data_IF_106024848619
#
_entry.id   IF_106024848619
#
_cell.length_a   1.000
_cell.length_b   1.000
_cell.length_c   1.000
_cell.angle_alpha   90.00
_cell.angle_beta   90.00
_cell.angle_gamma   90.00
#
_symmetry.space_group_name_H-M   'P 1'
#
loop_
_entity.id
_entity.type
_entity.pdbx_description
1 polymer ?
#
# COMPACT_ATOMS: atom_id res chain seq x y z
N UNK A 1 7.96 16.52 -12.42
CA UNK A 1 8.95 17.42 -11.97
C UNK A 1 9.53 16.58 -11.26
N UNK A 2 10.67 15.79 -11.29
CA UNK A 2 11.45 16.39 -10.49
C UNK A 2 13.16 16.74 -10.68
N UNK A 3 13.35 17.88 -9.77
CA UNK A 3 14.47 18.91 -10.19
C UNK A 3 15.73 17.86 -10.37
N UNK A 4 16.20 18.58 -11.23
CA UNK A 4 17.94 17.80 -11.85
C UNK A 4 18.78 18.64 -10.77
N UNK A 5 19.40 17.80 -10.07
CA UNK A 5 20.40 17.49 -9.31
C UNK A 5 21.60 18.26 -9.47
N UNK A 6 21.93 19.49 -9.62
CA UNK A 6 23.24 20.45 -10.31
C UNK A 6 23.93 20.20 -9.20
N UNK A 7 24.14 19.41 -8.49
CA UNK A 7 24.88 19.84 -7.13
C UNK A 7 25.57 18.48 -6.69
N UNK A 8 26.61 18.30 -6.69
CA UNK A 8 27.43 16.75 -6.54
C UNK A 8 27.46 16.05 -4.82
N UNK A 9 26.75 17.04 -4.08
CA UNK A 9 26.61 16.53 -3.10
C UNK A 9 25.19 17.24 -2.71
N UNK A 10 24.18 15.83 -2.22
CA UNK A 10 22.85 16.32 -2.29
C UNK A 10 22.59 17.43 -0.99
N UNK A 11 21.25 17.38 -0.79
CA UNK A 11 20.87 18.39 0.15
C UNK A 11 20.59 16.93 1.51
N UNK A 12 20.28 17.73 2.33
CA UNK A 12 20.10 16.72 3.51
C UNK A 12 18.58 16.10 3.61
N UNK A 13 17.60 16.53 2.85
CA UNK A 13 16.29 15.88 2.67
C UNK A 13 16.60 15.24 1.03
N UNK A 14 17.25 15.66 -0.11
CA UNK A 14 17.51 14.26 -1.10
C UNK A 14 18.16 13.61 -0.26
N UNK A 15 19.07 13.03 0.81
CA UNK A 15 20.05 12.41 1.11
C UNK A 15 18.91 11.39 2.19
N UNK A 16 18.33 12.07 2.38
CA UNK A 16 17.38 11.36 3.42
C UNK A 16 16.25 10.54 2.07
N UNK A 17 15.70 10.89 0.94
CA UNK A 17 15.14 10.44 -0.21
C UNK A 17 15.91 9.90 -0.64
N UNK A 18 17.11 9.93 -0.87
CA UNK A 18 18.25 8.74 -2.03
C UNK A 18 18.26 7.46 -0.75
N UNK A 19 18.41 7.32 -0.26
CA UNK A 19 18.62 6.55 1.71
C UNK A 19 17.59 5.58 1.28
N UNK A 20 16.18 6.46 1.11
CA UNK A 20 14.87 5.44 1.70
C UNK A 20 14.51 4.68 0.33
N UNK A 21 14.83 5.27 -0.75
CA UNK A 21 14.59 4.65 -1.82
C UNK A 21 15.80 3.54 -2.33
N UNK A 22 17.04 3.53 -1.83
CA UNK A 22 18.46 2.92 -1.93
C UNK A 22 17.80 1.39 -1.01
N UNK A 23 17.47 1.55 0.29
CA UNK A 23 16.85 0.50 1.11
C UNK A 23 15.75 -0.32 0.56
N UNK A 24 14.91 0.29 0.06
CA UNK A 24 13.47 -0.37 -0.79
C UNK A 24 13.81 -0.73 -1.87
N UNK A 25 14.71 -0.67 -3.22
CA UNK A 25 15.11 -0.88 -4.18
C UNK A 25 15.67 -2.32 -3.77
N UNK A 26 17.08 -2.32 -2.84
CA UNK A 26 17.35 -3.85 -1.85
C UNK A 26 16.50 -4.78 -1.67
N UNK A 27 15.57 -4.24 -0.68
CA UNK A 27 14.42 -5.51 -0.44
C UNK A 27 13.55 -5.99 -1.69
N UNK A 28 13.24 -4.94 -2.39
CA UNK A 28 12.55 -5.17 -3.98
C UNK A 28 13.35 -6.24 -4.94
N UNK A 29 14.35 -6.13 -4.67
CA UNK A 29 15.69 -6.54 -5.45
C UNK A 29 15.84 -8.19 -4.84
N UNK A 30 15.73 -8.32 -3.83
CA UNK A 30 15.85 -9.91 -2.99
C UNK A 30 14.15 -10.48 -2.94
N UNK A 31 13.17 -9.76 -3.08
CA UNK A 31 11.94 -10.09 -3.81
C UNK A 31 12.13 -11.07 -5.24
N UNK A 32 12.32 -9.94 -5.96
CA UNK A 32 11.87 -10.46 -7.56
C UNK A 32 13.12 -10.88 -8.31
N UNK A 33 14.90 -11.37 -7.50
CA UNK A 33 15.21 -12.16 -7.96
C UNK A 33 15.98 -11.53 -9.27
N UNK A 34 16.56 -12.31 -9.54
CA UNK A 34 17.87 -11.63 -11.05
C UNK A 34 17.65 -11.22 -11.97
N UNK A 35 15.73 -11.99 -12.20
CA UNK A 35 15.29 -11.85 -13.70
C UNK A 35 14.98 -10.17 -14.44
N UNK A 36 14.67 -9.21 -13.29
CA UNK A 36 14.24 -7.78 -13.31
C UNK A 36 15.20 -6.94 -13.44
N UNK A 37 15.81 -6.54 -14.06
CA UNK A 37 16.20 -5.03 -14.03
C UNK A 37 15.19 -3.73 -14.96
N UNK A 38 14.74 -2.98 -13.56
CA UNK A 38 14.04 -1.73 -13.27
C UNK A 38 12.39 -1.83 -13.12
N UNK A 39 12.08 -2.73 -13.01
CA UNK A 39 10.44 -3.41 -12.35
C UNK A 39 10.72 -2.98 -10.71
N UNK A 40 11.68 -2.39 -9.81
CA UNK A 40 11.66 -2.19 -8.51
C UNK A 40 11.64 -0.48 -8.65
N UNK A 41 11.74 0.24 -10.05
CA UNK A 41 11.20 1.47 -10.11
C UNK A 41 9.87 1.81 -9.93
N UNK A 42 8.71 0.91 -11.04
CA UNK A 42 7.40 1.11 -10.46
C UNK A 42 7.02 0.99 -9.02
N UNK A 43 7.37 0.01 -8.46
CA UNK A 43 7.21 -0.61 -6.86
C UNK A 43 7.61 1.05 -5.90
N UNK A 44 8.77 1.36 -6.09
CA UNK A 44 9.31 2.77 -5.58
C UNK A 44 8.44 3.90 -5.63
N UNK A 45 8.02 3.94 -6.98
CA UNK A 45 7.14 5.31 -7.33
C UNK A 45 5.98 4.71 -6.75
N UNK A 46 4.99 3.80 -6.50
CA UNK A 46 4.14 3.60 -6.04
C UNK A 46 3.76 3.67 -4.34
N UNK A 47 5.02 3.72 -3.73
CA UNK A 47 5.31 3.61 -1.99
C UNK A 47 5.04 5.06 -1.96
N UNK A 48 5.77 5.55 -3.14
CA UNK A 48 6.52 7.20 -2.80
C UNK A 48 5.07 7.83 -3.17
N UNK A 49 4.42 7.38 -4.00
CA UNK A 49 2.80 8.05 -4.56
C UNK A 49 1.83 7.86 -2.89
N UNK A 50 1.57 7.03 -2.51
CA UNK A 50 1.08 6.53 -1.14
C UNK A 50 0.90 6.90 -0.44
N UNK A 51 2.56 7.21 0.28
CA UNK A 51 3.36 7.94 1.29
C UNK A 51 2.97 9.39 1.65
N UNK A 52 3.47 9.73 0.08
CA UNK A 52 3.29 11.32 0.70
C UNK A 52 1.38 11.43 0.27
N UNK A 53 0.25 10.72 -0.33
CA UNK A 53 -0.79 11.62 -0.09
C UNK A 53 -1.65 11.08 1.24
N UNK A 54 -1.07 9.98 2.18
CA UNK A 54 -1.42 9.35 3.17
C UNK A 54 -0.92 10.83 4.55
N UNK A 55 0.38 10.68 4.30
CA UNK A 55 1.15 12.03 5.04
C UNK A 55 0.35 13.22 4.93
N UNK A 56 0.11 13.53 4.07
CA UNK A 56 -0.90 15.49 3.56
C UNK A 56 -2.05 15.22 3.78
N UNK A 57 -2.72 13.94 3.89
CA UNK A 57 -4.26 13.79 4.57
C UNK A 57 -3.82 13.95 5.86
N UNK A 58 -3.07 12.97 6.65
CA UNK A 58 -2.92 13.70 8.32
C UNK A 58 -2.80 15.19 8.94
N UNK A 59 -3.00 15.75 8.02
CA UNK A 59 -2.64 17.52 8.29
C UNK A 59 -4.00 17.99 8.45
N UNK A 60 -4.22 18.59 9.48
CA UNK A 60 -5.37 19.51 9.31
C UNK A 60 -5.84 20.29 8.64
N UNK A 61 -7.29 20.39 7.75
CA UNK A 61 -7.82 21.15 6.49
C UNK A 61 -7.26 21.02 5.24
N UNK A 62 -6.28 19.54 5.43
CA UNK A 62 -6.02 19.03 4.14
C UNK A 62 -6.90 17.51 3.76
N UNK A 63 -7.85 17.97 2.46
CA UNK A 63 -8.35 17.16 2.02
C UNK A 63 -8.24 15.63 1.76
N UNK A 64 -8.21 14.77 2.40
CA UNK A 64 -7.03 13.70 1.83
C UNK A 64 -7.80 12.53 0.90
N UNK A 65 -7.39 12.90 -0.39
CA UNK A 65 -7.37 12.33 -1.81
C UNK A 65 -7.53 10.79 -1.40
N UNK A 66 -6.79 9.86 -0.70
CA UNK A 66 -6.77 8.87 -0.30
C UNK A 66 -8.06 7.99 0.45
N UNK A 67 -8.99 9.36 1.10
CA UNK A 67 -9.96 8.50 1.89
C UNK A 67 -11.05 8.02 1.08
N UNK A 68 -10.85 8.70 -0.57
CA UNK A 68 -12.11 7.80 -1.43
C UNK A 68 -11.70 6.97 -1.79
N UNK A 69 -12.31 5.46 -1.97
CA UNK A 69 -12.34 4.30 -2.70
C UNK A 69 -11.46 4.18 -3.79
N UNK A 70 -12.34 5.05 -4.66
CA UNK A 70 -11.99 5.31 -6.27
C UNK A 70 -10.85 6.09 -6.44
N UNK A 71 -9.94 6.17 -5.94
CA UNK A 71 -8.53 6.78 -6.02
C UNK A 71 -7.31 5.86 -5.84
N UNK A 72 -7.57 4.85 -4.49
CA UNK A 72 -7.45 3.64 -3.94
C UNK A 72 -7.50 2.56 -4.90
N UNK A 73 -8.63 2.75 -5.55
CA UNK A 73 -8.70 0.96 -6.51
C UNK A 73 -8.68 1.76 -7.63
N UNK A 74 -8.64 3.08 -7.92
CA UNK A 74 -7.94 3.37 -9.26
C UNK A 74 -6.16 3.07 -9.22
N UNK A 75 -5.79 2.97 -8.11
CA UNK A 75 -4.18 2.61 -8.54
C UNK A 75 -3.57 1.31 -7.99
N UNK A 76 -4.84 0.52 -7.53
CA UNK A 76 -4.59 -0.99 -7.34
C UNK A 76 -5.13 -1.99 -8.64
N UNK A 77 -6.21 -1.56 -9.16
CA UNK A 77 -6.83 -2.44 -9.95
C UNK A 77 -5.47 -2.44 -11.51
N UNK A 78 -5.80 -1.26 -12.22
CA UNK A 78 -4.84 -1.35 -13.21
C UNK A 78 -3.32 -1.90 -13.49
N UNK A 79 -2.54 -2.03 -12.15
CA UNK A 79 -1.58 -2.82 -11.74
C UNK A 79 -1.56 -4.31 -11.88
N UNK A 80 -2.80 -4.85 -10.86
CA UNK A 80 -3.57 -6.21 -10.74
C UNK A 80 -3.69 -6.51 -12.17
N UNK A 81 -4.69 -6.43 -13.04
CA UNK A 81 -5.11 -6.59 -14.42
C UNK A 81 -3.63 -6.39 -15.07
N UNK A 82 -2.53 -5.79 -15.43
CA UNK A 82 -1.38 -5.90 -15.81
C UNK A 82 -0.88 -6.85 -15.75
N UNK A 83 -0.53 -7.41 -14.37
CA UNK A 83 0.16 -8.52 -13.61
C UNK A 83 -0.38 -10.08 -14.64
N UNK A 84 -1.81 -9.57 -14.24
CA UNK A 84 -2.60 -10.79 -14.88
C UNK A 84 -2.48 -11.62 -16.54
N UNK A 85 -2.72 -10.17 -17.21
CA UNK A 85 -2.68 -10.50 -18.50
C UNK A 85 -1.45 -10.37 -19.09
N UNK A 86 -0.36 -10.15 -18.05
CA UNK A 86 1.14 -10.39 -18.21
C UNK A 86 1.22 -11.78 -18.16
N UNK A 87 0.92 -12.39 -17.31
CA UNK A 87 1.35 -13.55 -17.01
C UNK A 87 0.12 -14.67 -17.16
N UNK A 88 -0.50 -13.98 -18.35
CA UNK A 88 -1.51 -15.09 -19.08
C UNK A 88 -0.83 -15.67 -20.12
N UNK A 89 -0.47 -14.15 -20.78
CA UNK A 89 -0.04 -14.03 -21.91
C UNK A 89 2.08 -15.07 -22.01
N UNK A 90 2.75 -14.72 -20.77
CA UNK A 90 3.98 -15.45 -21.03
C UNK A 90 3.97 -16.57 -20.51
N UNK A 91 3.17 -16.99 -19.03
CA UNK A 91 3.42 -18.53 -18.93
C UNK A 91 1.91 -19.41 -18.50
N UNK A 92 0.96 -19.57 -19.95
CA UNK A 92 -0.09 -19.65 -19.51
C UNK A 92 0.28 -20.63 -18.62
N UNK A 93 0.69 -21.99 -18.80
CA UNK A 93 0.36 -23.47 -18.20
C UNK A 93 1.60 -23.24 -16.89
N UNK A 94 2.01 -22.29 -16.42
CA UNK A 94 2.47 -22.21 -15.00
C UNK A 94 1.17 -21.72 -14.36
N UNK A 95 0.73 -20.57 -14.55
CA UNK A 95 -0.37 -19.85 -14.28
C UNK A 95 -1.27 -21.01 -14.12
N UNK A 96 -2.06 -21.87 -14.82
CA UNK A 96 -3.00 -22.93 -14.79
C UNK A 96 -2.70 -23.86 -13.77
N UNK A 97 -1.34 -24.13 -13.87
CA UNK A 97 -0.72 -24.93 -12.36
C UNK A 97 -0.78 -24.56 -11.16
N UNK A 98 -0.93 -22.91 -10.65
CA UNK A 98 -1.02 -22.27 -9.45
C UNK A 98 -2.49 -22.52 -9.50
N UNK A 99 -3.28 -22.49 -10.21
CA UNK A 99 -4.89 -22.72 -9.92
C UNK A 99 -5.16 -23.56 -8.68
N UNK A 100 -3.87 -24.56 -9.08
CA UNK A 100 -3.92 -26.66 -8.46
C UNK A 100 -3.08 -26.64 -7.25
N UNK A 101 -3.41 -26.49 -6.24
CA UNK A 101 -2.38 -26.73 -5.25
C UNK A 101 -2.03 -28.12 -5.41
N UNK A 102 -0.98 -28.86 -5.41
CA UNK A 102 -0.44 -29.85 -4.93
C UNK A 102 -0.54 -30.77 -4.21
N UNK A 103 -1.34 -32.12 -4.08
CA UNK A 103 -1.75 -33.13 -3.31
C UNK A 103 -3.10 -33.24 -3.31
N UNK A 104 -3.88 -32.42 -4.19
CA UNK A 104 -5.52 -32.44 -3.70
C UNK A 104 -6.05 -33.60 -4.48
N UNK A 105 -7.25 -34.39 -3.80
CA UNK A 105 -8.01 -35.46 -4.31
C UNK A 105 -8.24 -35.31 -5.89
N UNK A 106 -8.62 -35.75 -6.74
CA UNK A 106 -9.10 -35.68 -7.96
C UNK A 106 -10.58 -34.86 -7.64
N UNK A 107 -11.53 -35.72 -6.67
CA UNK A 107 -12.70 -35.46 -6.63
C UNK A 107 -12.74 -34.01 -5.88
N UNK A 108 -11.78 -33.32 -5.34
CA UNK A 108 -12.10 -32.07 -5.01
C UNK A 108 -11.84 -30.73 -5.69
N UNK A 109 -10.38 -30.90 -6.70
CA UNK A 109 -10.34 -30.28 -7.70
C UNK A 109 -10.70 -29.45 -8.47
N UNK A 110 -12.04 -29.30 -8.70
CA UNK A 110 -12.85 -28.43 -9.49
C UNK A 110 -13.06 -27.29 -8.28
N UNK A 111 -13.45 -27.42 -7.46
CA UNK A 111 -13.88 -26.83 -6.23
C UNK A 111 -13.15 -25.70 -5.65
N UNK A 112 -11.47 -26.46 -5.44
CA UNK A 112 -10.75 -26.04 -5.23
C UNK A 112 -10.06 -24.73 -6.30
N UNK A 113 -10.06 -24.94 -7.29
CA UNK A 113 -10.21 -23.85 -8.35
C UNK A 113 -10.77 -22.83 -8.10
N UNK A 114 -12.24 -23.19 -7.99
CA UNK A 114 -13.18 -22.04 -7.78
C UNK A 114 -12.84 -20.78 -7.07
N UNK A 115 -12.06 -21.56 -5.60
CA UNK A 115 -12.09 -20.58 -4.76
C UNK A 115 -10.41 -20.13 -4.66
N UNK A 116 -9.29 -20.59 -5.36
CA UNK A 116 -8.55 -20.20 -5.75
C UNK A 116 -8.45 -19.04 -6.98
N UNK A 117 -9.45 -19.07 -7.79
CA UNK A 117 -9.71 -17.86 -9.04
C UNK A 117 -10.56 -16.36 -8.11
N UNK A 118 -11.57 -16.97 -7.32
CA UNK A 118 -11.94 -16.33 -6.16
C UNK A 118 -10.99 -15.49 -5.09
N UNK A 119 -10.36 -15.92 -5.05
CA UNK A 119 -9.28 -15.50 -4.27
C UNK A 119 -8.55 -15.09 -4.62
N UNK A 120 -7.70 -15.05 -6.41
CA UNK A 120 -7.00 -13.97 -6.68
C UNK A 120 -7.54 -12.84 -7.40
N UNK A 121 -9.45 -12.90 -7.66
CA UNK A 121 -9.40 -11.43 -8.12
C UNK A 121 -10.24 -10.60 -6.68
N UNK A 122 -10.05 -11.20 -5.53
CA UNK A 122 -10.27 -10.95 -4.13
C UNK A 122 -8.96 -9.65 -3.86
N UNK A 123 -7.88 -10.60 -4.02
CA UNK A 123 -6.98 -9.60 -3.81
C UNK A 123 -6.32 -8.36 -3.78
N UNK A 124 -6.45 -7.67 -5.06
CA UNK A 124 -6.01 -6.11 -5.19
C UNK A 124 -7.41 -4.88 -4.25
N UNK A 125 -9.09 -5.92 -4.28
CA UNK A 125 -9.69 -5.03 -4.15
C UNK A 125 -9.42 -5.03 -2.29
N UNK A 126 -8.94 -6.13 -1.52
CA UNK A 126 -8.16 -5.95 -0.32
C UNK A 126 -7.63 -5.34 0.08
N UNK A 127 -6.63 -5.27 -0.49
CA UNK A 127 -5.47 -4.13 -0.44
C UNK A 127 -6.12 -2.40 -0.68
N UNK A 128 -6.69 -2.26 -1.95
CA UNK A 128 -7.43 -0.67 -1.55
C UNK A 128 -8.12 -0.65 -0.84
N UNK A 129 -8.99 -1.52 -0.24
CA UNK A 129 -10.05 -1.36 1.05
C UNK A 129 -9.40 -0.84 2.21
N UNK A 130 -8.39 -1.73 2.24
CA UNK A 130 -7.57 -1.28 3.51
C UNK A 130 -6.86 -0.43 3.92
N UNK A 131 -6.41 0.42 2.14
CA UNK A 131 -5.53 1.28 2.27
C UNK A 131 -6.76 3.61 3.00
N UNK A 132 -7.94 2.69 1.97
CA UNK A 132 -9.37 3.64 2.04
C UNK A 132 -9.36 3.52 3.77
N UNK A 133 -9.91 2.25 4.13
CA UNK A 133 -10.69 2.46 5.60
C UNK A 133 -9.85 2.68 6.69
N UNK A 134 -8.35 2.46 6.79
CA UNK A 134 -7.82 2.76 7.77
C UNK A 134 -7.22 4.80 7.30
N UNK A 135 -7.66 4.91 6.50
CA UNK A 135 -7.35 6.82 6.82
C UNK A 135 -8.71 6.99 6.89
N UNK A 136 -9.89 6.71 6.60
CA UNK A 136 -11.57 7.17 6.12
C UNK A 136 -11.53 7.31 8.65
N UNK A 137 -11.65 5.94 8.81
CA UNK A 137 -11.36 5.71 10.41
C UNK A 137 -10.88 6.78 11.31
N UNK A 138 -9.59 6.78 10.65
CA UNK A 138 -8.85 7.68 11.54
C UNK A 138 -9.25 9.30 11.52
N UNK A 139 -9.43 9.44 10.42
CA UNK A 139 -9.51 11.16 10.47
C UNK A 139 -11.20 11.28 11.27
N UNK A 140 -11.73 9.95 11.07
CA UNK A 140 -12.86 10.37 12.00
C UNK A 140 -13.45 9.88 13.11
N UNK A 141 -12.50 9.19 13.93
CA UNK A 141 -11.86 9.44 14.91
C UNK A 141 -11.99 10.24 15.70
N UNK A 142 -10.74 10.93 14.67
CA UNK A 142 -9.71 12.33 15.14
C UNK A 142 -10.82 13.49 15.10
N UNK A 143 -11.96 13.66 14.46
CA UNK A 143 -12.76 14.47 14.33
C UNK A 143 -14.04 14.47 15.41
N UNK A 144 -14.16 13.24 15.73
CA UNK A 144 -15.10 12.83 16.75
C UNK A 144 -14.78 13.46 17.62
N UNK A 145 -13.21 12.98 18.56
CA UNK A 145 -12.81 13.12 19.69
C UNK A 145 -12.79 14.69 19.24
N UNK A 146 -12.46 14.87 18.97
CA UNK A 146 -12.27 17.39 19.02
C UNK A 146 -13.54 17.35 18.93
N UNK A 147 -14.74 17.17 18.46
CA UNK A 147 -15.70 17.41 18.80
C UNK A 147 -16.43 17.27 20.07
N UNK A 148 -15.95 15.96 20.57
CA UNK A 148 -16.69 16.03 22.03
C UNK A 148 -15.97 16.45 22.86
N UNK A 149 -14.34 17.58 22.91
CA UNK A 149 -13.85 18.54 23.74
C UNK A 149 -14.90 19.43 23.91
N UNK A 150 -15.38 19.99 22.81
CA UNK A 150 -15.98 21.49 23.38
C UNK A 150 -17.06 21.55 24.54
N UNK A 151 -17.22 20.38 24.57
CA UNK A 151 -18.08 20.28 25.55
C UNK A 151 -17.81 20.11 26.90
N UNK A 152 -16.35 19.45 27.43
CA UNK A 152 -15.74 18.60 28.54
C UNK A 152 -15.21 20.03 29.53
N UNK A 153 -15.38 19.41 30.35
CA UNK A 153 -14.26 20.10 31.77
C UNK A 153 -12.96 20.17 31.75
N UNK A 154 -12.52 21.30 31.86
CA UNK A 154 -11.47 21.66 31.74
C UNK A 154 -10.25 20.85 31.82
N UNK A 155 -10.49 19.87 33.21
CA UNK A 155 -9.65 18.94 33.40
C UNK A 155 -9.23 17.76 32.28
N UNK A 156 -10.98 17.56 31.66
CA UNK A 156 -10.62 16.64 30.86
C UNK A 156 -10.06 16.60 29.99
N UNK A 157 -10.36 18.05 29.32
CA UNK A 157 -9.67 18.71 27.94
C UNK A 157 -7.88 18.06 27.80
N UNK A 158 -7.68 18.15 29.06
CA UNK A 158 -6.04 17.66 28.93
C UNK A 158 -5.83 16.28 28.98
N UNK A 159 -6.63 15.59 29.01
CA UNK A 159 -6.43 14.23 28.98
C UNK A 159 -7.18 14.17 27.44
N UNK A 160 -7.42 14.43 27.02
CA UNK A 160 -8.31 14.54 25.39
C UNK A 160 -7.26 14.88 25.05
N UNK A 161 -6.63 15.95 24.98
CA UNK A 161 -5.54 16.51 24.05
C UNK A 161 -4.29 15.34 24.00
N UNK A 162 -3.84 15.06 24.98
CA UNK A 162 -3.28 13.95 25.17
C UNK A 162 -3.42 12.92 24.29
N UNK A 163 -4.57 11.91 24.87
CA UNK A 163 -5.18 11.07 23.85
C UNK A 163 -5.02 11.11 22.68
N UNK A 164 -5.53 12.35 21.86
CA UNK A 164 -5.54 13.23 20.30
C UNK A 164 -3.91 13.07 19.86
N UNK A 165 -2.85 13.79 21.00
CA UNK A 165 -1.43 13.81 20.61
C UNK A 165 -0.78 12.20 19.97
N UNK A 166 -1.26 11.21 21.10
CA UNK A 166 -1.06 9.48 20.35
C UNK A 166 -1.93 9.07 19.28
N UNK A 167 -2.76 9.72 19.24
CA UNK A 167 -3.82 9.19 18.17
C UNK A 167 -3.11 9.62 16.65
N UNK A 168 -2.60 10.58 16.68
CA UNK A 168 -1.70 10.86 15.40
C UNK A 168 -0.80 10.37 15.00
N UNK A 169 0.00 10.19 16.13
CA UNK A 169 1.53 9.34 16.22
C UNK A 169 1.14 8.06 15.35
N UNK A 170 0.34 7.50 16.03
CA UNK A 170 -0.27 6.17 15.79
C UNK A 170 -0.73 6.19 14.15
N UNK A 171 -1.57 7.04 14.08
CA UNK A 171 -2.33 7.52 12.53
C UNK A 171 -0.69 7.33 11.64
N UNK A 172 0.00 8.55 12.05
CA UNK A 172 1.28 8.78 11.02
C UNK A 172 2.05 7.51 10.98
N UNK A 173 1.85 6.57 11.46
CA UNK A 173 2.90 5.01 12.10
C UNK A 173 2.25 4.46 10.83
N UNK A 174 0.76 4.17 10.96
CA UNK A 174 0.03 3.10 10.14
C UNK A 174 -0.58 3.91 8.77
N UNK A 175 -0.13 4.78 8.72
CA UNK A 175 0.24 5.34 6.91
C UNK A 175 1.01 5.09 6.39
N UNK A 176 2.13 4.87 6.91
CA UNK A 176 3.90 4.91 6.50
C UNK A 176 4.30 3.06 6.11
N UNK A 177 3.31 2.35 7.50
CA UNK A 177 3.15 1.10 7.22
C UNK A 177 2.49 0.53 6.38
N UNK A 178 1.29 0.57 5.87
CA UNK A 178 0.36 0.73 5.06
C UNK A 178 0.65 0.79 3.06
N UNK A 179 1.33 1.91 3.17
CA UNK A 179 1.90 2.19 1.90
C UNK A 179 3.07 1.43 1.37
N UNK A 180 4.06 0.82 3.18
CA UNK A 180 4.74 -0.38 2.68
C UNK A 180 4.47 -1.61 2.42
N UNK A 181 3.42 -2.01 2.91
CA UNK A 181 2.45 -3.29 3.07
C UNK A 181 1.92 -3.57 1.33
N UNK A 182 1.22 -2.82 0.69
CA UNK A 182 0.95 -2.25 -0.35
C UNK A 182 2.03 -2.56 -1.41
N UNK A 183 3.25 -2.01 -1.20
CA UNK A 183 4.38 -2.13 -2.29
C UNK A 183 4.73 -3.49 -2.39
N UNK A 184 5.17 -4.05 -1.07
CA UNK A 184 5.85 -5.41 -1.14
C UNK A 184 4.65 -6.51 -1.32
N UNK A 185 3.46 -6.30 -0.92
CA UNK A 185 2.39 -7.32 -1.47
C UNK A 185 2.39 -7.23 -2.95
N UNK A 186 2.37 -5.88 -3.70
CA UNK A 186 2.23 -6.05 -5.05
C UNK A 186 3.69 -6.88 -5.56
N UNK A 187 4.76 -6.28 -5.16
CA UNK A 187 6.13 -6.84 -5.49
C UNK A 187 5.95 -8.89 -5.13
N UNK A 188 5.12 -9.40 -4.62
CA UNK A 188 5.27 -10.49 -4.15
C UNK A 188 4.39 -11.19 -5.53
N UNK A 189 3.70 -10.41 -5.44
CA UNK A 189 2.59 -10.90 -6.36
C UNK A 189 2.94 -11.11 -7.73
N UNK A 190 3.60 -10.01 -8.47
CA UNK A 190 4.72 -9.94 -9.78
C UNK A 190 5.47 -10.98 -9.67
N UNK A 191 6.13 -11.62 -8.42
CA UNK A 191 7.16 -12.70 -8.74
C UNK A 191 6.47 -14.06 -8.78
N UNK A 192 5.08 -14.04 -7.64
CA UNK A 192 4.54 -15.13 -7.84
C UNK A 192 3.89 -15.57 -9.54
N UNK A 193 3.72 -14.68 -10.41
CA UNK A 193 3.19 -14.60 -11.84
C UNK A 193 4.68 -14.91 -12.87
N UNK A 194 5.43 -14.82 -12.60
CA UNK A 194 7.18 -14.98 -13.03
C UNK A 194 7.58 -15.84 -12.86
#
# INVERSE_FOLDING_TARGET
>A
FIPSMFWLIPSRWNFIWIKISLILHNEFKILMGPKFKGSSLIFISLFSIIMFNNLLGLFPYIFTSSSHLIMTLTLSLPLWISFMIFGWWNNFIHMLAHLVPQGTPAILMPFMVMIETISNMIRPGTLAVRLAANMIAGHLLLTLLGNTGNSMSFLLIWILLITQLMLLILELAVAIIQSYVFSVLSTLYSSEVY
#
